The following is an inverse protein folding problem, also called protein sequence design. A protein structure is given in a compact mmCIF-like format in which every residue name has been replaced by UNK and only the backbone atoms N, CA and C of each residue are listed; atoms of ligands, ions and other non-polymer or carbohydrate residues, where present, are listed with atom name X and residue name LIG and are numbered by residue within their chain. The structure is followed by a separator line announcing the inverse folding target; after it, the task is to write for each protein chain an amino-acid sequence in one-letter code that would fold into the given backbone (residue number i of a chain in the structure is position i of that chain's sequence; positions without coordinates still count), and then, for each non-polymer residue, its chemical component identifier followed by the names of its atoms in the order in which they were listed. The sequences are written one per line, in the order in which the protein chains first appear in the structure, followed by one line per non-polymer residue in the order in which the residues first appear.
data_IF_568674306140
#
_entry.id   IF_568674306140
#
_cell.length_a   1.000
_cell.length_b   1.000
_cell.length_c   1.000
_cell.angle_alpha   90.00
_cell.angle_beta   90.00
_cell.angle_gamma   90.00
#
_symmetry.space_group_name_H-M   'P 1'
#
loop_
_entity.id
_entity.type
_entity.pdbx_description
1 polymer ?
#
# COMPACT_ATOMS: atom_id res chain seq x y z
N UNK A 1 11.78 30.98 27.21
CA UNK A 1 12.66 31.12 26.54
C UNK A 1 12.62 32.83 26.91
N UNK A 2 13.85 33.41 26.30
CA UNK A 2 13.73 35.09 26.39
C UNK A 2 13.23 35.20 24.85
N UNK A 3 11.99 36.24 24.58
CA UNK A 3 11.75 36.54 23.28
C UNK A 3 12.84 36.90 22.59
N UNK A 4 14.07 37.20 23.06
CA UNK A 4 15.07 37.86 22.01
C UNK A 4 15.87 36.53 21.29
N UNK A 5 16.22 35.10 22.07
CA UNK A 5 16.71 34.19 21.63
C UNK A 5 16.02 33.48 20.47
N UNK A 6 14.52 33.33 20.92
CA UNK A 6 13.40 33.34 19.92
C UNK A 6 13.62 33.95 18.42
N UNK A 7 13.99 35.23 18.52
CA UNK A 7 14.14 36.08 17.16
C UNK A 7 15.64 35.66 16.53
N UNK A 8 16.34 35.62 17.22
CA UNK A 8 17.63 35.56 16.71
C UNK A 8 17.91 34.10 16.13
N UNK A 9 16.99 33.23 16.81
CA UNK A 9 17.20 31.73 15.85
C UNK A 9 15.81 31.79 14.86
N UNK A 10 14.72 32.29 14.84
CA UNK A 10 13.74 32.56 13.57
C UNK A 10 14.89 33.44 12.38
N UNK A 11 15.78 34.47 12.78
CA UNK A 11 16.56 35.16 11.64
C UNK A 11 17.41 34.02 11.15
N UNK A 12 18.14 33.04 11.92
CA UNK A 12 19.24 32.04 11.11
C UNK A 12 18.26 31.32 10.74
N UNK A 13 17.61 30.68 11.18
CA UNK A 13 16.57 29.61 10.40
C UNK A 13 16.34 30.01 8.97
N UNK A 14 15.71 31.52 8.70
CA UNK A 14 15.38 32.11 7.86
C UNK A 14 16.61 32.64 6.44
N UNK A 15 18.02 32.69 7.41
CA UNK A 15 19.32 33.02 6.90
C UNK A 15 19.96 31.86 6.07
N UNK A 16 19.62 31.09 6.70
CA UNK A 16 20.23 29.63 6.18
C UNK A 16 19.27 29.27 4.92
N UNK A 17 17.98 29.26 5.07
CA UNK A 17 16.84 29.33 4.08
C UNK A 17 17.44 30.30 2.47
N UNK A 18 17.90 31.44 2.61
CA UNK A 18 18.44 32.10 1.67
C UNK A 18 19.75 32.34 1.16
N UNK A 19 20.26 30.81 1.77
CA UNK A 19 21.58 30.50 1.59
C UNK A 19 22.46 31.79 2.24
N UNK A 20 22.44 32.78 3.10
CA UNK A 20 23.39 33.40 3.62
C UNK A 20 24.43 32.88 4.81
N UNK A 21 24.95 32.09 5.10
CA UNK A 21 25.64 31.08 5.60
C UNK A 21 26.72 31.60 6.54
N UNK A 22 27.82 32.76 6.22
CA UNK A 22 28.71 33.54 6.81
C UNK A 22 28.66 33.91 7.77
N UNK A 23 27.25 34.21 8.40
CA UNK A 23 27.52 34.31 9.96
C UNK A 23 26.99 33.22 11.08
N UNK A 24 26.52 32.37 10.37
CA UNK A 24 25.62 31.19 11.09
C UNK A 24 26.63 30.53 12.07
N UNK A 25 28.06 30.48 11.49
CA UNK A 25 28.99 29.27 11.99
C UNK A 25 29.98 30.10 13.35
N UNK A 26 29.63 31.17 14.09
CA UNK A 26 29.68 31.38 14.86
C UNK A 26 29.15 31.15 16.65
N UNK A 27 27.71 30.60 15.89
CA UNK A 27 26.95 30.31 17.62
C UNK A 27 27.62 28.48 17.48
N UNK A 28 27.93 27.93 18.93
CA UNK A 28 27.97 27.18 19.16
C UNK A 28 26.98 26.21 19.41
N UNK A 29 26.59 25.50 18.36
CA UNK A 29 25.33 24.66 17.92
C UNK A 29 24.99 23.41 19.45
N UNK A 30 25.80 23.94 19.59
CA UNK A 30 26.16 22.89 20.97
C UNK A 30 25.82 23.58 22.58
N UNK A 31 25.85 24.87 22.19
CA UNK A 31 25.35 25.39 23.41
C UNK A 31 24.01 26.08 23.68
N UNK A 32 23.19 25.33 22.58
CA UNK A 32 21.90 25.81 22.88
C UNK A 32 20.94 24.30 23.49
N UNK A 33 21.92 23.44 23.67
CA UNK A 33 21.23 22.09 23.95
C UNK A 33 20.16 21.95 25.14
N UNK A 34 20.54 23.42 26.11
CA UNK A 34 19.32 23.68 26.71
C UNK A 34 18.25 24.78 26.59
N UNK A 35 18.16 25.11 25.79
CA UNK A 35 17.61 25.98 25.12
C UNK A 35 16.38 25.12 24.15
N UNK A 36 16.89 23.94 23.90
CA UNK A 36 16.23 23.01 22.95
C UNK A 36 15.33 22.07 24.16
N UNK A 37 15.70 21.90 25.13
CA UNK A 37 15.55 20.38 25.79
C UNK A 37 14.83 21.57 27.24
N UNK A 38 15.10 22.35 27.46
CA UNK A 38 14.19 23.52 28.75
C UNK A 38 12.70 23.38 28.37
N UNK A 39 12.93 23.75 27.24
CA UNK A 39 11.16 24.58 26.94
C UNK A 39 10.29 23.21 26.10
N UNK A 40 10.55 21.91 26.23
CA UNK A 40 9.80 20.87 25.93
C UNK A 40 8.35 20.32 26.52
N UNK A 41 7.36 21.59 27.29
CA UNK A 41 6.08 20.91 27.49
C UNK A 41 5.51 21.17 26.22
N UNK A 42 4.36 20.64 26.64
CA UNK A 42 3.40 20.16 25.38
C UNK A 42 2.98 21.47 24.57
N UNK A 43 2.96 22.70 25.27
CA UNK A 43 2.76 23.68 24.59
C UNK A 43 3.96 24.32 24.01
N UNK A 44 4.67 23.67 24.06
CA UNK A 44 5.90 24.30 22.89
C UNK A 44 5.94 23.50 21.64
N UNK A 45 5.43 22.62 21.81
CA UNK A 45 5.43 22.21 19.97
C UNK A 45 4.25 22.75 19.01
N UNK A 46 3.41 23.47 19.52
CA UNK A 46 2.68 24.05 18.96
C UNK A 46 2.98 25.75 18.49
N UNK A 47 4.45 25.95 19.09
CA UNK A 47 4.85 27.70 18.88
C UNK A 47 5.87 26.98 17.23
N UNK A 48 5.26 27.86 15.94
CA UNK A 48 6.06 27.28 15.00
C UNK A 48 7.64 27.57 15.21
N UNK A 49 8.05 28.53 15.62
CA UNK A 49 9.54 29.40 15.85
C UNK A 49 10.01 28.21 16.96
N UNK A 50 9.65 27.60 17.84
CA UNK A 50 10.64 26.20 18.49
C UNK A 50 10.13 25.44 17.66
N UNK A 51 9.48 25.10 16.80
CA UNK A 51 9.37 23.72 15.75
C UNK A 51 10.56 24.18 14.88
N UNK A 52 10.24 25.59 14.20
CA UNK A 52 11.51 25.92 12.79
C UNK A 52 13.16 25.78 13.72
N UNK A 53 12.91 26.20 15.16
CA UNK A 53 14.49 25.69 16.03
C UNK A 53 15.23 24.57 15.98
N UNK A 54 13.84 23.22 16.48
CA UNK A 54 14.18 22.52 16.66
C UNK A 54 14.50 21.60 15.27
N UNK A 55 13.84 21.90 14.12
CA UNK A 55 13.93 21.46 13.12
C UNK A 55 15.88 22.24 12.24
N UNK A 56 15.84 22.95 12.22
CA UNK A 56 17.33 23.92 12.41
C UNK A 56 18.23 22.85 13.30
N UNK A 57 17.88 22.71 14.33
CA UNK A 57 19.02 22.20 14.74
C UNK A 57 19.11 20.31 14.88
N UNK A 58 18.36 20.02 14.64
CA UNK A 58 18.49 18.46 13.59
C UNK A 58 19.10 18.23 12.31
N UNK A 59 18.51 19.36 11.39
CA UNK A 59 19.43 19.02 10.40
C UNK A 59 21.16 19.82 10.33
N UNK A 60 21.25 20.82 11.19
CA UNK A 60 22.48 20.89 11.84
C UNK A 60 23.31 19.78 12.04
N UNK A 61 22.88 19.45 12.95
CA UNK A 61 23.45 17.89 13.67
C UNK A 61 23.65 16.80 12.33
N UNK A 62 22.53 16.40 11.90
CA UNK A 62 22.95 15.66 10.68
C UNK A 62 24.35 15.82 10.40
N UNK A 63 24.67 17.23 9.83
CA UNK A 63 25.87 17.65 9.09
C UNK A 63 27.39 17.21 10.10
N UNK A 64 26.98 16.60 11.17
CA UNK A 64 28.56 16.81 12.10
C UNK A 64 29.34 15.28 11.53
N UNK A 65 30.49 15.42 12.02
CA UNK A 65 30.98 13.76 12.01
C UNK A 65 31.42 13.45 13.03
N UNK A 66 30.68 12.03 13.71
CA UNK A 66 30.63 11.87 14.83
C UNK A 66 31.71 11.11 15.09
N UNK A 67 32.91 10.46 13.78
CA UNK A 67 33.80 9.53 14.27
C UNK A 67 35.26 10.64 14.99
N UNK A 68 34.99 12.08 14.71
CA UNK A 68 36.09 12.48 15.48
C UNK A 68 35.45 13.58 16.53
N UNK A 69 34.19 13.92 16.76
CA UNK A 69 33.70 14.08 17.85
C UNK A 69 34.01 13.24 19.38
N UNK A 70 34.05 14.20 20.09
CA UNK A 70 34.34 14.37 21.67
C UNK A 70 32.94 13.50 21.89
N UNK A 71 33.07 12.39 23.17
CA UNK A 71 32.06 12.28 23.49
C UNK A 71 31.08 12.89 24.63
N UNK A 72 31.49 13.75 25.06
CA UNK A 72 30.79 15.37 25.56
C UNK A 72 29.75 15.93 24.47
N UNK A 73 30.27 16.10 23.48
CA UNK A 73 29.59 16.85 22.07
C UNK A 73 28.90 15.96 21.51
N UNK A 74 29.12 14.85 21.31
CA UNK A 74 27.96 13.52 21.73
C UNK A 74 26.31 13.23 22.20
N UNK A 75 27.01 13.10 23.85
CA UNK A 75 26.48 13.41 24.33
C UNK A 75 25.25 14.36 24.55
N UNK A 76 25.92 15.43 24.00
CA UNK A 76 24.62 16.85 24.49
C UNK A 76 23.55 16.59 23.06
N UNK A 77 24.19 15.94 21.93
CA UNK A 77 23.37 15.70 20.80
C UNK A 77 22.37 14.40 21.02
N UNK A 78 22.87 13.49 21.46
CA UNK A 78 22.05 12.73 22.00
C UNK A 78 21.07 12.87 22.98
N UNK A 79 21.25 13.41 24.05
CA UNK A 79 20.12 14.02 25.05
C UNK A 79 18.63 15.05 24.38
N UNK A 80 19.83 15.69 23.03
CA UNK A 80 18.23 16.14 22.19
C UNK A 80 17.75 15.41 21.56
N UNK A 81 18.72 14.69 20.76
CA UNK A 81 17.24 13.67 20.44
C UNK A 81 16.46 12.63 20.89
N UNK A 82 17.36 12.15 22.15
CA UNK A 82 16.10 11.76 23.06
C UNK A 82 14.96 12.34 23.70
N UNK A 83 15.34 13.67 24.16
CA UNK A 83 14.35 14.66 24.66
C UNK A 83 13.36 14.68 23.77
N UNK A 84 13.81 15.23 22.45
CA UNK A 84 13.02 15.24 21.24
C UNK A 84 11.65 13.92 20.62
N UNK A 85 12.27 12.68 21.23
CA UNK A 85 11.79 11.44 20.43
C UNK A 85 10.85 11.50 21.42
N UNK A 86 11.19 11.42 23.39
CA UNK A 86 10.38 11.56 24.41
C UNK A 86 9.42 12.38 24.76
N UNK A 87 9.22 13.62 24.22
CA UNK A 87 8.54 14.74 24.05
C UNK A 87 7.09 14.17 24.20
N UNK A 88 6.23 14.90 25.11
CA UNK A 88 4.51 14.66 25.03
C UNK A 88 4.45 15.33 23.77
N UNK A 89 3.79 15.67 23.17
CA UNK A 89 3.22 15.62 21.38
C UNK A 89 4.40 16.34 20.73
N UNK A 90 5.70 15.70 20.02
CA UNK A 90 6.33 16.18 19.54
C UNK A 90 6.11 15.35 18.21
N UNK A 91 6.04 16.50 17.30
CA UNK A 91 5.96 16.03 15.66
C UNK A 91 6.47 14.49 15.10
N UNK A 92 5.77 14.03 14.11
CA UNK A 92 6.07 12.84 13.90
C UNK A 92 7.22 12.93 12.97
N UNK A 93 7.44 13.94 12.06
CA UNK A 93 8.59 14.35 11.54
C UNK A 93 9.84 14.82 12.04
N UNK A 94 9.45 15.17 13.46
CA UNK A 94 10.53 15.78 14.33
C UNK A 94 10.94 14.88 15.23
N UNK A 95 10.42 13.47 14.86
CA UNK A 95 10.48 12.35 15.96
C UNK A 95 11.58 11.30 14.65
N UNK A 96 11.06 11.31 13.92
CA UNK A 96 11.46 10.78 12.83
C UNK A 96 13.07 11.38 12.28
N UNK A 97 13.71 12.26 12.30
CA UNK A 97 14.85 13.10 12.37
C UNK A 97 15.66 12.92 13.40
N UNK A 98 15.26 12.92 14.36
CA UNK A 98 15.75 12.36 16.18
C UNK A 98 16.28 11.18 15.64
N UNK A 99 15.56 10.14 15.13
CA UNK A 99 15.83 8.65 15.49
C UNK A 99 16.34 8.52 14.11
N UNK A 100 16.72 8.84 13.21
CA UNK A 100 17.91 9.31 12.18
C UNK A 100 19.12 9.81 12.70
N UNK A 101 18.92 10.83 13.53
CA UNK A 101 20.08 11.16 13.80
C UNK A 101 20.80 10.21 15.17
N UNK A 102 20.02 9.86 15.88
CA UNK A 102 20.62 8.96 16.83
C UNK A 102 21.20 7.84 16.07
N UNK A 103 20.64 7.39 15.07
CA UNK A 103 21.32 5.89 14.41
C UNK A 103 23.20 6.42 13.41
N UNK A 104 22.67 7.36 12.97
CA UNK A 104 23.62 8.24 12.48
C UNK A 104 24.84 8.08 13.75
N UNK A 105 24.41 8.43 15.00
CA UNK A 105 25.75 9.02 15.60
C UNK A 105 26.00 7.32 16.48
N UNK A 106 25.09 6.58 16.05
CA UNK A 106 25.33 4.72 16.62
C UNK A 106 25.90 4.28 15.38
N UNK A 107 26.46 5.03 14.46
CA UNK A 107 26.71 4.20 12.77
C UNK A 107 26.22 3.33 12.89
N UNK A 108 24.95 3.41 12.39
CA UNK A 108 23.53 2.54 12.28
C UNK A 108 23.47 1.49 13.32
N UNK A 109 23.83 1.44 14.31
CA UNK A 109 23.55 0.43 15.05
C UNK A 109 21.98 0.66 15.53
N UNK A 110 21.36 -0.09 15.72
CA UNK A 110 19.71 -0.38 16.13
C UNK A 110 19.74 -0.74 17.46
N UNK A 111 20.83 -1.06 18.42
CA UNK A 111 21.28 -1.47 19.96
C UNK A 111 21.44 -0.39 20.36
N UNK A 112 22.10 1.13 19.56
CA UNK A 112 22.31 2.34 20.13
C UNK A 112 21.43 3.00 20.48
N UNK A 113 20.43 3.04 19.58
CA UNK A 113 18.90 3.66 19.57
C UNK A 113 18.39 3.07 20.51
N UNK A 114 18.27 2.19 20.79
CA UNK A 114 17.26 1.62 21.61
C UNK A 114 17.93 1.85 23.20
N UNK A 115 19.27 1.65 22.98
CA UNK A 115 19.58 2.13 24.81
C UNK A 115 20.14 4.03 24.97
N UNK A 116 19.83 4.12 23.97
CA UNK A 116 19.49 5.84 23.89
C UNK A 116 18.53 6.25 24.17
N UNK A 117 17.66 5.44 23.82
CA UNK A 117 16.18 6.18 24.39
C UNK A 117 15.67 5.31 25.45
N UNK A 118 16.21 4.65 26.21
CA UNK A 118 15.69 3.74 27.10
C UNK A 118 14.51 2.53 26.52
N UNK A 119 14.90 1.55 27.13
CA UNK A 119 14.12 0.17 27.42
C UNK A 119 12.69 0.20 27.24
N UNK A 120 12.30 1.32 28.09
CA UNK A 120 10.80 1.75 28.83
C UNK A 120 10.18 2.26 27.60
N UNK A 121 10.55 2.60 27.25
CA UNK A 121 9.98 3.59 25.92
C UNK A 121 9.16 2.42 25.11
N UNK A 122 9.94 1.35 25.05
CA UNK A 122 9.09 -0.46 23.91
C UNK A 122 8.40 -0.98 24.98
N UNK A 123 8.48 -0.66 26.66
CA UNK A 123 7.77 -1.96 27.21
C UNK A 123 6.75 -1.32 27.92
N UNK A 124 6.26 0.20 28.30
CA UNK A 124 5.34 0.31 28.47
C UNK A 124 4.31 1.11 27.56
N UNK A 125 2.89 0.84 28.07
CA UNK A 125 1.53 0.48 27.18
C UNK A 125 1.15 2.31 26.73
N UNK A 126 1.82 3.19 27.56
CA UNK A 126 1.38 4.42 27.08
C UNK A 126 2.66 4.79 26.02
N UNK A 127 3.38 4.28 25.76
CA UNK A 127 4.66 5.06 25.01
C UNK A 127 4.85 4.29 23.75
N UNK A 128 4.22 2.92 23.30
CA UNK A 128 4.42 2.00 22.30
C UNK A 128 3.74 2.91 21.11
N UNK A 129 3.02 3.89 20.72
CA UNK A 129 2.65 4.34 20.19
C UNK A 129 4.50 5.13 19.54
N UNK A 130 4.49 5.92 19.72
CA UNK A 130 5.95 6.47 19.95
C UNK A 130 6.90 5.36 19.37
N UNK A 131 7.34 4.48 20.55
CA UNK A 131 8.40 3.23 20.08
C UNK A 131 7.90 3.16 18.82
N UNK A 132 6.45 2.60 18.09
CA UNK A 132 6.70 2.30 16.77
C UNK A 132 6.65 3.30 15.54
N UNK A 133 6.51 4.84 16.46
CA UNK A 133 7.00 5.59 14.86
C UNK A 133 8.60 5.67 15.18
N UNK A 134 9.35 5.50 15.87
CA UNK A 134 10.83 5.25 16.40
C UNK A 134 11.21 3.74 15.54
N UNK A 135 10.55 3.19 15.88
CA UNK A 135 10.81 1.39 14.76
C UNK A 135 10.77 1.47 13.68
N UNK A 136 9.83 2.49 12.90
CA UNK A 136 8.98 2.69 11.30
C UNK A 136 10.77 3.64 11.43
N UNK A 137 10.95 4.39 11.49
CA UNK A 137 12.14 5.38 11.04
C UNK A 137 13.55 4.48 11.15
N UNK A 138 13.75 4.00 12.27
CA UNK A 138 14.68 2.76 12.17
C UNK A 138 14.76 2.05 11.42
N UNK A 139 13.58 0.85 11.23
CA UNK A 139 13.05 0.08 9.93
C UNK A 139 13.73 0.50 8.66
N UNK A 140 13.16 1.64 8.26
CA UNK A 140 12.92 2.70 7.06
C UNK A 140 14.42 2.90 6.62
N UNK A 141 15.61 3.28 7.79
CA UNK A 141 16.93 3.51 7.60
C UNK A 141 17.77 2.36 7.15
N UNK A 142 17.55 1.40 7.59
CA UNK A 142 18.58 0.26 8.03
C UNK A 142 17.93 -1.17 6.67
N UNK A 143 16.83 -0.50 6.08
CA UNK A 143 16.39 -1.80 5.25
C UNK A 143 17.42 -1.52 4.26
N UNK A 144 17.82 -2.48 3.19
CA UNK A 144 18.73 -2.69 2.39
C UNK A 144 19.94 -2.69 2.53
N UNK A 145 19.83 -1.94 4.25
CA UNK A 145 22.03 -2.28 4.57
C UNK A 145 21.63 -3.79 5.24
N UNK A 146 20.21 -4.15 6.24
CA UNK A 146 20.26 -4.97 7.12
C UNK A 146 19.60 -5.72 7.07
N UNK A 147 18.94 -7.03 6.92
CA UNK A 147 18.21 -7.99 6.74
C UNK A 147 17.38 -7.73 7.91
N UNK A 148 16.13 -7.26 7.73
CA UNK A 148 15.30 -6.79 9.03
C UNK A 148 14.41 -7.84 9.99
N UNK A 149 14.25 -8.66 8.60
CA UNK A 149 13.84 -9.85 9.36
C UNK A 149 14.28 -10.82 10.48
N UNK A 150 15.71 -10.53 10.08
CA UNK A 150 16.49 -11.44 10.83
C UNK A 150 16.63 -10.62 12.45
N UNK A 151 16.56 -9.50 12.18
CA UNK A 151 16.83 -8.51 13.14
C UNK A 151 16.00 -8.27 13.98
N UNK A 152 14.44 -8.73 13.63
CA UNK A 152 13.21 -8.15 14.07
C UNK A 152 13.27 -9.35 15.78
N UNK A 153 14.54 -10.47 15.70
CA UNK A 153 14.00 -11.48 16.56
C UNK A 153 15.33 -10.93 17.32
N UNK A 154 16.55 -10.42 16.66
CA UNK A 154 17.83 -10.37 17.72
C UNK A 154 17.29 -9.42 19.18
N UNK A 155 18.05 -9.62 19.86
CA UNK A 155 17.71 -8.92 21.33
C UNK A 155 18.89 -7.40 21.01
N UNK A 156 17.70 -6.43 21.34
CA UNK A 156 18.42 -5.10 21.15
C UNK A 156 18.63 -4.46 22.41
N UNK A 157 18.84 -5.10 23.68
CA UNK A 157 19.12 -5.35 24.70
C UNK A 157 17.89 -6.31 25.25
N UNK A 158 16.66 -5.64 26.48
CA UNK A 158 16.29 -6.42 26.94
C UNK A 158 14.77 -6.52 26.39
N UNK A 159 14.92 -5.97 25.15
CA UNK A 159 13.53 -6.21 23.66
C UNK A 159 13.61 -6.56 22.59
N UNK A 160 12.86 -7.54 21.99
CA UNK A 160 12.96 -7.39 20.55
C UNK A 160 11.58 -6.59 19.69
N UNK A 161 11.81 -6.63 18.49
CA UNK A 161 11.10 -5.90 17.50
C UNK A 161 10.00 -6.59 17.79
N UNK A 162 10.35 -8.02 17.77
CA UNK A 162 8.80 -9.00 17.26
C UNK A 162 7.95 -9.29 18.18
N UNK A 163 8.42 -8.77 19.72
CA UNK A 163 8.08 -8.71 20.96
C UNK A 163 7.20 -7.72 21.02
N UNK A 164 7.41 -6.32 21.03
CA UNK A 164 7.04 -4.96 20.19
C UNK A 164 5.76 -5.30 19.32
N UNK A 165 6.09 -5.52 18.26
CA UNK A 165 5.19 -6.00 16.93
C UNK A 165 3.85 -6.60 17.49
N UNK A 166 4.11 -8.01 18.19
CA UNK A 166 3.33 -8.99 18.55
C UNK A 166 2.19 -8.19 19.66
N UNK A 167 2.63 -7.63 20.36
CA UNK A 167 2.31 -6.86 21.60
C UNK A 167 1.33 -5.55 20.93
N UNK A 168 1.46 -5.10 20.24
CA UNK A 168 1.15 -3.99 19.61
C UNK A 168 -0.17 -4.27 18.71
N UNK A 169 0.12 -5.16 17.48
CA UNK A 169 -0.84 -6.28 16.68
C UNK A 169 -2.13 -6.80 17.19
N UNK A 170 -2.22 -7.04 18.37
CA UNK A 170 -3.40 -7.38 18.90
C UNK A 170 -3.80 -6.60 20.20
N UNK A 171 -3.08 -5.38 19.95
CA UNK A 171 -3.61 -4.22 21.28
C UNK A 171 -4.94 -3.71 20.81
N UNK A 172 -5.81 -3.37 22.13
CA UNK A 172 -7.05 -2.55 21.82
C UNK A 172 -7.47 -1.61 21.28
N UNK A 173 -5.99 -0.76 21.05
CA UNK A 173 -5.96 0.69 20.59
C UNK A 173 -5.25 -0.06 18.65
N UNK A 174 -6.65 0.81 18.36
CA UNK A 174 -6.44 0.82 16.38
C UNK A 174 -5.13 1.68 15.68
N UNK A 175 -4.86 2.38 16.39
CA UNK A 175 -3.31 2.98 16.27
C UNK A 175 -2.59 2.69 16.49
N UNK A 176 -2.23 1.69 17.93
CA UNK A 176 -1.02 0.88 18.02
C UNK A 176 -1.11 -0.34 16.86
N UNK A 177 -2.25 -0.75 16.19
CA UNK A 177 -2.08 -2.25 15.18
C UNK A 177 -1.96 -1.74 13.93
N UNK A 178 -2.11 -0.09 13.31
CA UNK A 178 -1.62 0.26 12.40
C UNK A 178 0.15 0.99 12.37
N UNK A 179 0.61 1.55 13.62
CA UNK A 179 1.52 1.67 13.77
C UNK A 179 2.35 0.33 13.24
N UNK A 180 1.79 -1.05 14.33
CA UNK A 180 2.32 -1.96 14.11
C UNK A 180 2.65 -2.36 12.52
N UNK A 181 1.36 -2.29 12.13
CA UNK A 181 1.49 -3.03 10.64
C UNK A 181 2.52 -2.51 9.72
N UNK A 182 2.28 -0.96 9.90
CA UNK A 182 3.28 0.01 9.55
C UNK A 182 4.85 -0.46 9.44
N UNK A 183 5.35 -0.58 10.42
CA UNK A 183 6.83 -1.22 11.05
C UNK A 183 6.81 -2.41 10.04
N UNK A 184 5.82 -3.60 9.99
CA UNK A 184 5.98 -4.79 9.60
C UNK A 184 6.03 -4.66 8.17
N UNK A 185 5.09 -3.81 7.63
CA UNK A 185 5.57 -3.85 6.54
C UNK A 185 6.63 -3.32 5.69
N UNK A 186 7.28 -2.30 6.48
CA UNK A 186 8.84 -2.04 5.95
C UNK A 186 9.76 -3.51 5.69
N UNK A 187 9.52 -4.16 7.40
CA UNK A 187 10.29 -5.57 7.46
C UNK A 187 9.89 -6.39 5.80
N UNK A 188 8.63 -7.15 6.29
CA UNK A 188 7.90 -7.10 5.11
C UNK A 188 8.76 -6.79 3.33
N UNK A 189 8.78 -5.55 3.06
CA UNK A 189 9.30 -5.31 2.05
C UNK A 189 10.99 -5.23 1.78
N UNK A 190 11.44 -5.51 3.09
CA UNK A 190 12.53 -5.76 3.32
C UNK A 190 13.66 -8.03 3.24
N UNK A 191 12.29 -8.17 3.44
CA UNK A 191 11.97 -10.11 3.51
C UNK A 191 12.34 -10.55 2.47
N UNK A 192 13.24 -11.82 2.11
CA UNK A 192 13.32 -12.45 1.14
C UNK A 192 12.26 -13.20 1.02
N UNK A 193 11.35 -13.63 -0.21
CA UNK A 193 10.44 -14.10 -0.61
C UNK A 193 9.96 -15.27 -0.07
N UNK A 194 11.33 -15.99 0.01
CA UNK A 194 11.07 -17.64 1.35
C UNK A 194 10.30 -16.91 2.56
N UNK A 195 10.52 -15.77 3.24
CA UNK A 195 9.71 -15.55 4.67
C UNK A 195 9.20 -14.20 4.51
N UNK A 196 8.79 -13.67 3.46
CA UNK A 196 8.49 -12.81 3.54
C UNK A 196 6.16 -13.18 3.14
N UNK A 197 5.93 -14.40 2.78
CA UNK A 197 4.54 -14.88 2.82
C UNK A 197 3.95 -15.00 4.44
N UNK A 198 5.07 -15.38 5.14
CA UNK A 198 4.17 -15.26 6.62
C UNK A 198 4.10 -14.61 7.19
N UNK A 199 4.59 -13.17 6.92
CA UNK A 199 4.71 -11.88 7.40
C UNK A 199 3.95 -11.41 6.55
N UNK A 200 3.53 -11.24 5.11
CA UNK A 200 2.32 -10.93 4.71
C UNK A 200 0.80 -11.58 5.65
N UNK A 201 0.47 -12.97 5.99
CA UNK A 201 -0.91 -13.32 6.33
C UNK A 201 -0.53 -12.82 7.05
N UNK A 202 0.27 -12.36 8.50
CA UNK A 202 -0.14 -11.67 9.60
C UNK A 202 -0.71 -10.21 9.55
N UNK A 203 -0.31 -9.64 8.15
CA UNK A 203 -0.89 -8.50 7.82
C UNK A 203 -2.33 -8.39 7.58
N UNK A 204 -2.70 -9.45 6.75
CA UNK A 204 -3.78 -10.11 5.98
C UNK A 204 -4.76 -10.11 7.28
N UNK A 205 -4.63 -10.85 8.22
CA UNK A 205 -5.21 -11.06 9.51
C UNK A 205 -5.52 -10.09 9.81
N UNK A 206 -4.29 -8.76 10.07
CA UNK A 206 -4.86 -7.93 11.04
C UNK A 206 -5.78 -7.13 10.19
N UNK A 207 -5.61 -7.15 8.66
CA UNK A 207 -6.61 -6.39 7.97
C UNK A 207 -8.48 -6.77 8.20
N UNK A 208 -8.54 -8.19 8.11
CA UNK A 208 -9.18 -8.71 8.08
C UNK A 208 -10.11 -8.55 9.40
N UNK A 209 -9.27 -8.61 10.17
CA UNK A 209 -10.22 -8.71 11.74
C UNK A 209 -10.17 -7.36 12.51
N UNK A 210 -9.64 -6.06 11.80
CA UNK A 210 -9.96 -4.41 12.18
C UNK A 210 -11.42 -4.54 12.07
N UNK A 211 -11.97 -3.99 13.56
CA UNK A 211 -13.48 -3.51 13.25
C UNK A 211 -13.50 -2.10 13.21
N UNK A 212 -12.41 -0.92 13.42
CA UNK A 212 -12.41 -0.07 13.04
C UNK A 212 -12.48 0.24 11.79
N UNK A 213 -13.27 1.23 11.02
CA UNK A 213 -12.96 0.93 9.78
C UNK A 213 -12.12 1.66 9.07
N UNK A 214 -11.91 2.95 9.41
CA UNK A 214 -10.72 4.07 8.98
C UNK A 214 -9.65 3.19 9.14
N UNK A 215 -9.11 2.73 10.24
CA UNK A 215 -7.72 1.96 10.63
C UNK A 215 -8.20 0.86 9.35
N UNK A 216 -9.18 -0.07 9.09
CA UNK A 216 -8.91 -0.87 8.29
C UNK A 216 -8.75 -0.66 6.89
N UNK A 217 -9.66 0.85 6.54
CA UNK A 217 -9.19 1.19 4.94
C UNK A 217 -7.78 1.44 4.94
N UNK A 218 -7.33 1.87 6.28
CA UNK A 218 -5.80 2.34 6.30
C UNK A 218 -4.44 1.07 5.87
N UNK A 219 -5.22 0.13 6.77
CA UNK A 219 -4.78 -1.28 6.58
C UNK A 219 -4.40 -1.47 5.27
N UNK A 220 -6.08 -1.82 5.03
CA UNK A 220 -5.77 -2.40 3.38
C UNK A 220 -5.41 -1.03 2.39
N UNK A 221 -4.98 0.18 2.41
CA UNK A 221 -4.36 0.84 2.14
C UNK A 221 -2.99 0.26 1.84
N UNK A 222 -1.93 0.11 3.07
CA UNK A 222 -0.83 -0.28 3.12
C UNK A 222 -0.56 -1.51 2.33
N UNK A 223 -1.75 -2.53 2.52
CA UNK A 223 -1.28 -3.90 2.25
C UNK A 223 -1.71 -4.35 0.68
N UNK A 224 -2.56 -3.49 -0.28
CA UNK A 224 -2.60 -2.98 -1.21
C UNK A 224 -1.07 -2.28 -2.10
N UNK A 225 -0.55 -1.26 -1.37
CA UNK A 225 0.78 -1.19 -1.81
C UNK A 225 1.91 -1.50 -1.39
N UNK A 226 1.82 -2.98 -0.52
CA UNK A 226 2.69 -3.88 -0.31
C UNK A 226 2.72 -5.02 -1.63
N UNK A 227 1.45 -5.53 -1.99
CA UNK A 227 1.26 -6.09 -3.12
C UNK A 227 1.88 -5.71 -4.24
N UNK A 228 1.00 -4.57 -4.47
CA UNK A 228 2.05 -3.83 -5.62
C UNK A 228 3.70 -3.69 -5.69
N UNK A 229 4.38 -3.59 -4.47
CA UNK A 229 5.46 -4.01 -4.61
C UNK A 229 6.53 -5.00 -4.66
N UNK A 230 5.29 -5.81 -4.05
CA UNK A 230 5.94 -7.17 -4.02
C UNK A 230 4.67 -8.50 -4.86
N UNK A 231 4.69 -8.32 -6.23
CA UNK A 231 3.43 -8.97 -6.72
C UNK A 231 4.39 -10.29 -6.85
N UNK A 232 5.61 -10.78 -6.55
CA UNK A 232 5.83 -12.05 -6.17
C UNK A 232 5.40 -12.73 -5.04
N UNK A 233 4.72 -11.83 -4.05
CA UNK A 233 4.38 -12.50 -2.86
C UNK A 233 2.35 -12.66 -2.88
N UNK A 234 1.70 -11.93 -4.17
CA UNK A 234 0.22 -11.66 -4.56
C UNK A 234 0.02 -13.41 -5.23
N UNK A 235 -1.10 -13.87 -4.72
CA UNK A 235 -1.15 -15.35 -5.39
C UNK A 235 -2.54 -15.46 -4.94
N UNK A 236 -3.30 -16.18 -5.57
CA UNK A 236 -4.63 -16.80 -5.30
C UNK A 236 -4.86 -16.72 -4.66
N UNK A 237 -4.12 -17.89 -3.23
CA UNK A 237 -4.57 -17.86 -1.55
C UNK A 237 -4.64 -16.65 -1.34
N UNK A 238 -4.05 -15.74 -1.17
CA UNK A 238 -3.88 -14.29 -0.69
C UNK A 238 -5.00 -13.66 -0.83
N UNK A 239 -5.53 -13.50 -2.30
CA UNK A 239 -6.44 -12.88 -2.47
C UNK A 239 -7.82 -13.37 -2.21
N UNK A 240 -7.81 -14.30 -1.84
CA UNK A 240 -9.30 -15.39 -1.49
C UNK A 240 -9.36 -14.84 -0.21
N UNK A 241 -8.20 -15.52 0.55
CA UNK A 241 -8.35 -14.53 2.15
C UNK A 241 -8.87 -12.92 2.18
N UNK A 242 -8.63 -12.50 1.34
CA UNK A 242 -9.06 -10.75 1.64
C UNK A 242 -10.45 -10.07 0.97
N UNK A 243 -10.28 -11.16 0.01
CA UNK A 243 -11.54 -10.66 -1.14
C UNK A 243 -12.77 -10.27 -0.42
N UNK A 244 -12.95 -11.45 0.46
CA UNK A 244 -14.59 -11.10 1.23
C UNK A 244 -14.42 -9.86 1.56
N UNK A 245 -13.57 -9.07 2.36
CA UNK A 245 -13.42 -8.31 3.49
C UNK A 245 -13.36 -7.06 2.58
N UNK A 246 -12.24 -7.23 1.26
CA UNK A 246 -12.18 -6.08 0.16
C UNK A 246 -13.06 -5.25 -0.64
N UNK A 247 -13.93 -6.31 -0.94
CA UNK A 247 -14.86 -6.04 -1.67
C UNK A 247 -16.41 -6.11 -0.76
N UNK A 248 -16.76 -6.80 0.08
CA UNK A 248 -18.25 -6.29 0.82
C UNK A 248 -18.07 -5.23 1.73
N UNK A 249 -16.99 -4.31 2.30
CA UNK A 249 -16.62 -3.47 2.47
C UNK A 249 -16.96 -2.16 2.25
N UNK A 250 -18.55 -1.44 1.84
CA UNK A 250 -18.01 -0.28 1.16
C UNK A 250 -17.21 1.08 1.16
N UNK A 251 -16.53 0.79 2.50
CA UNK A 251 -16.18 2.17 2.75
C UNK A 251 -13.81 1.44 1.95
N UNK A 252 -14.14 0.49 1.99
CA UNK A 252 -12.69 -0.40 1.12
C UNK A 252 -12.71 -0.55 -0.42
N UNK A 253 -13.83 -0.28 -1.23
CA UNK A 253 -14.32 -0.72 -2.63
C UNK A 253 -13.60 0.46 -2.89
N UNK A 254 -13.47 1.52 -2.95
CA UNK A 254 -12.92 2.60 -3.45
C UNK A 254 -11.44 2.61 -3.90
N UNK A 255 -10.56 1.85 -2.79
CA UNK A 255 -9.02 1.35 -2.68
C UNK A 255 -9.02 0.25 -3.51
N UNK A 256 -9.81 -0.86 -3.08
CA UNK A 256 -9.44 -1.91 -3.87
C UNK A 256 -9.80 -1.94 -5.26
N UNK A 257 -10.60 -0.76 -5.54
CA UNK A 257 -10.87 -0.86 -6.78
C UNK A 257 -9.74 -0.04 -7.83
N UNK A 258 -9.47 0.69 -7.27
CA UNK A 258 -7.79 1.58 -7.62
C UNK A 258 -6.83 0.47 -7.46
N UNK A 259 -6.20 -0.43 -6.87
CA UNK A 259 -5.20 -0.90 -6.29
C UNK A 259 -5.65 -2.01 -7.60
N UNK A 260 -6.85 -2.70 -7.98
CA UNK A 260 -6.85 -3.53 -8.91
C UNK A 260 -6.49 -2.58 -10.29
N UNK A 261 -7.03 -1.99 -10.63
CA UNK A 261 -6.86 -1.08 -11.99
C UNK A 261 -5.12 -1.00 -12.06
N UNK A 262 -4.35 -0.33 -10.93
CA UNK A 262 -2.68 -0.39 -11.14
C UNK A 262 -2.75 -1.60 -11.16
N UNK A 263 -3.05 -2.23 -10.97
CA UNK A 263 -2.02 -3.98 -10.93
C UNK A 263 -2.38 -4.16 -12.46
N UNK A 264 -3.45 -3.96 -12.71
CA UNK A 264 -3.97 -4.39 -14.58
C UNK A 264 -2.58 -3.84 -15.49
N UNK A 265 -2.84 -2.51 -14.99
CA UNK A 265 -1.77 -1.66 -15.94
C UNK A 265 -0.30 -1.88 -15.66
N UNK A 266 -0.20 -2.24 -14.47
CA UNK A 266 1.45 -1.90 -14.24
C UNK A 266 2.43 -3.05 -15.25
N UNK A 267 3.46 -2.52 -15.64
CA UNK A 267 4.44 -3.13 -16.85
C UNK A 267 4.94 -4.52 -16.28
N UNK A 268 4.72 -4.33 -14.69
CA UNK A 268 5.21 -5.35 -14.36
C UNK A 268 4.82 -6.78 -13.97
N UNK A 269 3.52 -7.03 -14.49
CA UNK A 269 2.66 -7.58 -14.19
C UNK A 269 2.42 -8.89 -15.03
N UNK A 270 2.96 -8.52 -16.40
CA UNK A 270 3.13 -9.71 -16.73
C UNK A 270 4.07 -11.14 -16.44
N UNK A 271 4.83 -10.16 -15.51
CA UNK A 271 5.99 -10.73 -15.48
C UNK A 271 5.94 -11.99 -13.57
N UNK A 272 5.23 -11.16 -12.85
CA UNK A 272 5.52 -11.14 -11.39
C UNK A 272 4.11 -11.67 -11.07
N UNK A 273 3.10 -11.87 -11.74
CA UNK A 273 1.81 -12.20 -11.11
C UNK A 273 1.20 -13.30 -12.22
N UNK A 274 0.65 -14.29 -11.67
CA UNK A 274 0.08 -15.53 -12.40
C UNK A 274 -0.93 -14.86 -12.80
N UNK A 275 -1.28 -15.23 -14.25
CA UNK A 275 -2.34 -14.55 -14.85
C UNK A 275 -3.37 -14.93 -14.50
N UNK A 276 -4.25 -16.36 -13.84
CA UNK A 276 -5.37 -16.48 -13.36
C UNK A 276 -5.59 -15.53 -12.40
N UNK A 277 -4.81 -15.06 -11.39
CA UNK A 277 -5.31 -13.92 -10.45
C UNK A 277 -5.55 -12.39 -11.36
N UNK A 278 -4.75 -12.13 -12.17
CA UNK A 278 -4.98 -11.09 -12.86
C UNK A 278 -6.17 -11.12 -13.51
N UNK A 279 -6.86 -12.26 -14.28
CA UNK A 279 -8.03 -12.32 -14.54
C UNK A 279 -8.95 -12.70 -13.84
N UNK A 280 -8.71 -12.76 -12.67
CA UNK A 280 -10.26 -13.02 -11.40
C UNK A 280 -10.27 -11.63 -10.81
N UNK A 281 -8.99 -10.67 -10.86
CA UNK A 281 -8.87 -8.89 -10.48
C UNK A 281 -9.42 -8.58 -11.57
N UNK A 282 -9.47 -8.62 -12.65
CA UNK A 282 -9.85 -7.37 -13.74
C UNK A 282 -11.98 -8.31 -13.55
N UNK A 283 -12.00 -9.58 -13.92
CA UNK A 283 -13.53 -9.78 -13.47
C UNK A 283 -14.03 -9.46 -12.26
N UNK A 284 -13.56 -9.16 -11.16
CA UNK A 284 -14.03 -8.28 -10.51
C UNK A 284 -14.98 -6.74 -10.30
N UNK A 285 -13.43 -6.22 -11.09
CA UNK A 285 -13.95 -4.90 -11.57
C UNK A 285 -14.75 -4.95 -12.63
N UNK A 286 -14.94 -5.75 -13.59
CA UNK A 286 -16.51 -5.77 -14.68
C UNK A 286 -17.45 -5.86 -13.62
N UNK A 287 -17.85 -6.98 -12.91
CA UNK A 287 -18.97 -7.73 -12.08
C UNK A 287 -19.24 -6.06 -11.89
N UNK A 288 -18.12 -4.96 -10.92
CA UNK A 288 -18.52 -4.01 -9.84
C UNK A 288 -19.42 -2.68 -11.09
N UNK A 289 -17.92 -2.61 -12.35
CA UNK A 289 -19.32 -1.72 -13.19
C UNK A 289 -20.17 -1.62 -13.59
N UNK A 290 -20.43 -3.45 -13.94
CA UNK A 290 -21.78 -3.73 -15.10
C UNK A 290 -22.89 -4.15 -14.00
N UNK A 291 -22.73 -4.54 -12.89
CA UNK A 291 -23.95 -4.61 -12.03
C UNK A 291 -24.36 -3.71 -10.80
N UNK A 292 -23.01 -3.36 -10.26
CA UNK A 292 -22.97 -2.67 -8.70
C UNK A 292 -22.85 -1.22 -9.43
N UNK A 293 -22.44 -0.80 -10.13
CA UNK A 293 -22.18 0.81 -10.87
C UNK A 293 -23.32 1.79 -9.95
N UNK A 294 -24.77 1.41 -9.22
CA UNK A 294 -25.42 1.77 -8.67
C UNK A 294 -24.73 1.99 -7.04
N UNK A 295 -24.26 1.35 -6.30
CA UNK A 295 -23.53 1.28 -4.98
C UNK A 295 -21.97 1.92 -5.25
N UNK A 296 -21.49 2.18 -6.33
CA UNK A 296 -20.44 3.02 -6.66
C UNK A 296 -20.60 4.55 -6.35
N UNK A 297 -19.40 5.36 -5.96
CA UNK A 297 -19.63 6.49 -6.07
C UNK A 297 -18.88 7.39 -7.21
N UNK A 298 -19.56 8.38 -7.60
CA UNK A 298 -19.56 9.03 -8.82
C UNK A 298 -17.81 9.20 -9.51
N UNK A 299 -17.10 9.17 -8.32
CA UNK A 299 -15.58 9.41 -8.63
C UNK A 299 -14.97 8.14 -9.37
N UNK A 300 -15.55 6.90 -8.20
CA UNK A 300 -15.15 5.26 -8.80
C UNK A 300 -15.29 4.73 -9.81
N UNK A 301 -16.69 5.86 -10.13
CA UNK A 301 -17.45 4.99 -11.92
C UNK A 301 -16.67 5.95 -12.67
N UNK A 302 -16.42 6.93 -12.70
CA UNK A 302 -15.66 8.06 -13.39
C UNK A 302 -14.48 7.23 -13.57
N UNK A 303 -13.47 6.88 -12.48
CA UNK A 303 -12.39 6.25 -12.68
C UNK A 303 -12.45 4.87 -13.64
N UNK A 304 -13.24 4.02 -13.44
CA UNK A 304 -13.69 3.57 -14.32
C UNK A 304 -13.75 3.28 -15.27
N UNK A 305 -14.60 4.64 -15.71
CA UNK A 305 -14.88 4.54 -17.30
C UNK A 305 -14.11 5.03 -18.28
N UNK A 306 -13.41 5.81 -17.34
CA UNK A 306 -11.78 6.12 -18.31
C UNK A 306 -10.61 4.74 -18.45
N UNK A 307 -11.02 3.70 -17.50
CA UNK A 307 -9.96 2.42 -17.25
C UNK A 307 -10.17 1.76 -18.26
N UNK A 308 -11.85 1.37 -18.29
CA UNK A 308 -12.02 0.96 -19.47
C UNK A 308 -12.03 1.16 -21.03
N UNK A 309 -12.35 2.62 -20.76
CA UNK A 309 -12.20 3.25 -22.40
C UNK A 309 -11.29 3.73 -22.63
N UNK A 310 -10.00 3.97 -21.63
CA UNK A 310 -9.17 4.62 -22.28
C UNK A 310 -7.33 3.62 -22.01
N UNK A 311 -7.67 3.21 -20.95
CA UNK A 311 -6.78 2.90 -20.37
C UNK A 311 -5.74 1.16 -20.83
N UNK A 312 -7.20 0.28 -20.34
CA UNK A 312 -6.95 -0.66 -20.67
C UNK A 312 -7.40 -1.17 -21.80
N UNK A 313 -6.54 -2.62 -22.18
CA UNK A 313 -6.31 -3.31 -23.83
C UNK A 313 -5.29 -2.13 -24.57
N UNK A 314 -4.36 -1.11 -24.43
CA UNK A 314 -3.68 -0.48 -25.02
C UNK A 314 -2.55 -1.26 -25.13
N UNK A 315 -1.84 -2.36 -24.81
CA UNK A 315 -0.90 -3.65 -24.59
C UNK A 315 -1.34 -4.80 -24.98
N UNK A 316 -0.37 -5.41 -25.37
CA UNK A 316 -0.66 -7.10 -26.16
C UNK A 316 -0.60 -8.15 -25.11
N UNK A 317 -0.51 -8.22 -23.85
CA UNK A 317 -0.85 -8.58 -22.59
C UNK A 317 -1.97 -7.98 -22.28
N UNK A 318 -2.20 -6.92 -22.11
CA UNK A 318 -3.79 -6.44 -21.56
C UNK A 318 -4.71 -7.07 -22.79
N UNK A 319 -4.39 -7.17 -24.15
CA UNK A 319 -5.48 -7.42 -25.23
C UNK A 319 -5.46 -8.86 -24.62
N UNK A 320 -4.38 -10.05 -25.10
CA UNK A 320 -4.28 -11.34 -24.06
C UNK A 320 -5.73 -11.39 -22.64
N UNK A 321 -4.89 -10.95 -21.73
CA UNK A 321 -5.50 -11.09 -20.23
C UNK A 321 -7.66 -10.58 -20.44
N UNK A 322 -7.65 -9.54 -21.63
CA UNK A 322 -9.22 -9.42 -21.58
C UNK A 322 -9.91 -10.43 -22.39
N UNK A 323 -9.31 -11.05 -23.43
CA UNK A 323 -9.66 -12.17 -24.40
C UNK A 323 -9.85 -13.26 -24.06
N UNK A 324 -8.99 -13.35 -22.85
CA UNK A 324 -8.70 -15.09 -21.74
C UNK A 324 -10.00 -14.78 -21.04
N UNK A 325 -9.98 -14.07 -20.03
CA UNK A 325 -11.19 -13.39 -19.15
C UNK A 325 -11.98 -13.59 -19.61
N UNK A 326 -12.65 -12.79 -21.53
CA UNK A 326 -14.27 -13.14 -21.78
C UNK A 326 -14.23 -14.64 -22.02
N UNK A 327 -13.28 -15.09 -22.60
CA UNK A 327 -13.13 -16.80 -22.71
C UNK A 327 -13.60 -17.48 -21.73
N UNK A 328 -13.14 -17.16 -20.04
CA UNK A 328 -13.40 -18.08 -19.08
C UNK A 328 -14.84 -17.99 -18.33
N UNK A 329 -15.25 -16.70 -18.41
CA UNK A 329 -16.42 -15.96 -18.12
C UNK A 329 -17.28 -16.68 -18.85
N UNK A 330 -17.31 -16.81 -20.30
CA UNK A 330 -18.33 -17.84 -20.93
C UNK A 330 -18.56 -19.13 -20.63
N UNK A 331 -17.09 -19.52 -20.78
CA UNK A 331 -16.93 -21.13 -20.32
C UNK A 331 -17.89 -20.93 -18.42
N UNK A 332 -17.50 -21.05 -17.74
CA UNK A 332 -18.08 -21.12 -16.04
C UNK A 332 -19.49 -20.84 -16.70
N UNK A 333 -20.22 -19.94 -17.07
CA UNK A 333 -21.72 -19.71 -17.19
C UNK A 333 -22.20 -20.95 -18.11
N UNK A 334 -21.31 -21.26 -19.21
CA UNK A 334 -22.19 -22.84 -19.81
C UNK A 334 -22.02 -23.97 -18.92
N UNK A 335 -20.80 -24.13 -18.41
CA UNK A 335 -20.74 -25.56 -17.46
C UNK A 335 -21.55 -25.07 -16.17
N UNK A 336 -21.90 -24.01 -15.50
CA UNK A 336 -22.81 -23.88 -14.55
C UNK A 336 -24.28 -23.99 -15.05
N UNK A 337 -24.42 -24.19 -16.44
CA UNK A 337 -25.98 -24.72 -16.68
C UNK A 337 -26.94 -23.85 -17.59
N UNK A 338 -26.22 -22.52 -17.53
CA UNK A 338 -26.79 -21.39 -18.57
C UNK A 338 -27.16 -22.33 -19.89
N UNK A 339 -28.60 -22.21 -20.19
CA UNK A 339 -28.95 -23.29 -21.33
C UNK A 339 -28.34 -22.67 -22.66
N UNK A 340 -27.82 -23.19 -23.48
CA UNK A 340 -27.51 -22.95 -24.72
C UNK A 340 -28.58 -22.61 -25.33
N UNK A 341 -28.63 -21.60 -26.28
CA UNK A 341 -30.14 -21.86 -27.16
C UNK A 341 -29.83 -22.76 -28.20
N UNK A 342 -30.63 -23.85 -27.74
CA UNK A 342 -30.48 -24.65 -28.86
C UNK A 342 -30.84 -24.63 -30.53
N UNK A 343 -30.19 -25.21 -31.27
CA UNK A 343 -30.47 -25.17 -32.50
C UNK A 343 -31.27 -25.50 -33.34
N UNK A 344 -32.34 -25.34 -32.97
CA UNK A 344 -33.50 -26.39 -33.50
C UNK A 344 -34.76 -24.98 -33.96
N UNK A 345 -34.45 -24.45 -34.97
CA UNK A 345 -35.57 -24.38 -36.16
C UNK A 345 -34.94 -23.08 -36.72
N UNK A 346 -34.18 -23.58 -38.27
CA UNK A 346 -33.79 -22.56 -39.14
C UNK A 346 -34.98 -21.68 -40.09
N UNK A 347 -36.17 -21.53 -39.93
CA UNK A 347 -37.41 -21.48 -40.22
C UNK A 347 -38.73 -20.47 -39.17
N UNK A 348 -38.33 -20.11 -37.94
CA UNK A 348 -39.59 -19.42 -37.43
C UNK A 348 -38.19 -18.28 -36.44
N UNK A 349 -38.44 -17.24 -36.97
CA UNK A 349 -37.93 -16.07 -35.98
C UNK A 349 -37.06 -15.45 -36.31
N UNK A 350 -36.78 -13.98 -36.78
CA UNK A 350 -35.63 -13.55 -36.98
C UNK A 350 -34.81 -13.66 -35.35
N UNK A 351 -33.65 -14.10 -35.87
CA UNK A 351 -32.00 -14.22 -34.58
C UNK A 351 -32.66 -13.36 -33.68
N UNK A 352 -32.55 -11.88 -33.88
CA UNK A 352 -33.00 -10.75 -33.48
C UNK A 352 -34.34 -10.80 -31.89
N UNK A 353 -35.33 -11.85 -31.88
CA UNK A 353 -36.43 -12.02 -31.20
C UNK A 353 -36.61 -13.54 -30.36
N UNK A 354 -35.25 -14.05 -29.78
CA UNK A 354 -35.22 -14.72 -29.39
C UNK A 354 -35.41 -13.75 -27.79
N UNK A 355 -36.37 -13.67 -27.05
CA UNK A 355 -36.04 -12.82 -25.68
C UNK A 355 -34.50 -13.37 -24.47
N UNK A 356 -33.66 -12.74 -24.90
CA UNK A 356 -32.55 -13.39 -23.98
C UNK A 356 -33.33 -13.44 -22.62
N UNK A 357 -32.53 -14.08 -21.80
CA UNK A 357 -32.68 -14.51 -20.28
C UNK A 357 -32.09 -13.52 -19.55
N UNK A 358 -32.72 -12.98 -18.36
CA UNK A 358 -32.05 -12.12 -17.85
C UNK A 358 -30.23 -11.87 -17.70
N UNK A 359 -29.94 -13.61 -17.60
CA UNK A 359 -28.65 -13.38 -17.50
C UNK A 359 -27.73 -13.41 -18.89
N UNK A 360 -28.22 -13.62 -19.69
CA UNK A 360 -27.78 -13.49 -20.98
C UNK A 360 -27.55 -12.06 -21.46
N UNK A 361 -28.61 -11.41 -21.07
CA UNK A 361 -28.36 -9.72 -21.39
C UNK A 361 -27.03 -9.27 -20.54
N UNK A 362 -27.16 -10.02 -19.59
CA UNK A 362 -25.94 -9.31 -18.41
C UNK A 362 -24.52 -9.90 -19.26
N UNK A 363 -24.73 -11.00 -19.24
CA UNK A 363 -23.51 -11.69 -19.99
C UNK A 363 -23.10 -10.55 -21.41
N UNK A 364 -23.94 -10.30 -21.70
CA UNK A 364 -23.84 -9.42 -23.41
C UNK A 364 -23.43 -8.24 -22.71
N UNK A 365 -24.00 -7.08 -21.98
CA UNK A 365 -23.15 -6.43 -21.40
C UNK A 365 -21.55 -5.98 -21.05
N UNK A 366 -21.52 -7.59 -19.81
CA UNK A 366 -20.03 -7.75 -19.82
C UNK A 366 -19.69 -7.84 -20.96
N UNK A 367 -19.19 -8.58 -21.75
CA UNK A 367 -19.05 -8.89 -22.77
C UNK A 367 -18.84 -7.61 -23.85
N UNK A 368 -19.72 -7.04 -23.87
CA UNK A 368 -19.56 -5.87 -24.60
C UNK A 368 -18.39 -4.69 -24.19
N UNK A 369 -18.73 -4.48 -23.39
CA UNK A 369 -17.28 -4.14 -22.08
C UNK A 369 -16.20 -4.26 -22.44
N UNK A 370 -15.97 -5.79 -22.44
CA UNK A 370 -14.48 -6.44 -22.96
C UNK A 370 -13.76 -6.26 -24.34
N UNK A 371 -15.00 -6.60 -25.20
CA UNK A 371 -14.70 -6.33 -26.38
C UNK A 371 -14.54 -4.69 -26.64
N UNK A 372 -14.96 -4.13 -25.87
CA UNK A 372 -14.27 -2.28 -26.35
C UNK A 372 -13.02 -2.01 -26.09
N UNK A 373 -12.85 -3.13 -24.68
CA UNK A 373 -10.89 -2.80 -24.63
C UNK A 373 -10.02 -4.03 -25.59
N UNK A 374 -10.97 -4.47 -26.89
CA UNK A 374 -10.39 -5.39 -27.82
C UNK A 374 -9.59 -4.51 -28.91
N UNK A 375 -8.44 -4.73 -29.12
CA UNK A 375 -7.88 -4.20 -31.06
C UNK A 375 -8.65 -5.21 -32.12
N UNK A 376 -9.08 -4.83 -33.08
CA UNK A 376 -9.67 -5.80 -34.79
C UNK A 376 -9.11 -6.52 -34.61
N UNK A 377 -8.10 -7.44 -34.33
CA UNK A 377 -7.24 -8.52 -34.47
C UNK A 377 -7.92 -9.47 -33.57
N UNK A 378 -7.20 -9.04 -32.47
CA UNK A 378 -7.69 -9.71 -31.06
C UNK A 378 -9.13 -10.31 -30.75
N UNK A 379 -9.85 -9.27 -31.52
CA UNK A 379 -11.38 -9.85 -31.32
C UNK A 379 -11.98 -10.93 -32.33
N UNK A 380 -11.21 -11.12 -33.76
CA UNK A 380 -11.22 -12.14 -34.43
C UNK A 380 -10.84 -13.49 -34.02
N UNK A 381 -9.24 -13.37 -33.56
CA UNK A 381 -8.66 -14.27 -32.51
C UNK A 381 -9.55 -14.81 -31.39
N UNK A 382 -10.46 -13.99 -30.75
CA UNK A 382 -11.19 -14.52 -29.43
C UNK A 382 -12.08 -15.33 -29.74
N UNK A 383 -13.18 -14.86 -30.99
CA UNK A 383 -14.59 -15.06 -32.27
C UNK A 383 -13.74 -16.44 -31.89
N UNK A 384 -12.67 -17.12 -32.72
CA UNK A 384 -12.37 -18.08 -33.61
C UNK A 384 -12.12 -19.30 -32.22
N UNK A 385 -11.72 -18.42 -31.37
CA UNK A 385 -11.13 -19.15 -29.90
C UNK A 385 -12.29 -20.09 -29.22
N UNK A 386 -13.12 -18.59 -29.02
CA UNK A 386 -14.61 -19.21 -28.53
C UNK A 386 -15.72 -20.24 -29.17
N UNK A 387 -15.54 -20.11 -31.14
CA UNK A 387 -15.96 -21.12 -31.54
C UNK A 387 -15.71 -22.17 -31.42
N UNK A 388 -14.49 -22.98 -30.90
CA UNK A 388 -13.25 -23.89 -30.79
C UNK A 388 -14.02 -24.49 -29.42
N UNK A 389 -14.31 -23.53 -28.53
CA UNK A 389 -14.68 -24.29 -27.21
C UNK A 389 -15.96 -24.71 -27.21
N UNK A 390 -17.11 -23.61 -28.27
CA UNK A 390 -18.04 -24.14 -28.03
C UNK A 390 -18.77 -25.59 -28.56
N UNK A 391 -17.56 -25.66 -29.73
CA UNK A 391 -17.91 -26.95 -30.99
C UNK A 391 -17.01 -28.55 -29.91
N UNK A 392 -16.40 -27.88 -28.69
CA UNK A 392 -15.71 -29.10 -28.00
C UNK A 392 -16.95 -29.40 -26.86
N UNK A 393 -17.39 -28.44 -26.19
CA UNK A 393 -18.41 -28.80 -24.42
C UNK A 393 -19.63 -29.05 -25.41
N UNK A 394 -20.23 -28.74 -26.95
CA UNK A 394 -21.85 -29.46 -27.26
C UNK A 394 -21.65 -30.42 -28.63
N UNK A 395 -20.79 -30.82 -28.89
CA UNK A 395 -20.88 -31.66 -30.47
C UNK A 395 -21.33 -31.21 -31.26
N UNK A 396 -21.66 -29.62 -31.77
CA UNK A 396 -21.81 -29.33 -32.86
C UNK A 396 -21.62 -27.97 -33.44
N UNK A 397 -21.83 -27.81 -34.75
CA UNK A 397 -21.68 -26.52 -35.87
C UNK A 397 -22.17 -25.42 -35.32
N UNK A 398 -21.57 -24.80 -34.17
CA UNK A 398 -22.06 -23.05 -34.05
C UNK A 398 -21.43 -22.38 -35.80
N UNK A 399 -22.54 -21.49 -35.83
CA UNK A 399 -21.86 -20.48 -36.81
C UNK A 399 -21.24 -19.17 -36.66
N UNK A 400 -20.78 -18.33 -37.13
CA UNK A 400 -20.07 -17.51 -36.43
C UNK A 400 -20.74 -16.53 -36.45
N UNK A 401 -21.55 -16.55 -36.81
CA UNK A 401 -22.68 -15.43 -36.19
C UNK A 401 -23.43 -15.62 -35.23
N UNK A 402 -23.47 -16.90 -34.81
CA UNK A 402 -24.10 -16.96 -33.57
C UNK A 402 -23.59 -16.55 -32.34
N UNK A 403 -21.92 -17.00 -32.54
CA UNK A 403 -20.83 -16.61 -31.70
C UNK A 403 -20.59 -15.39 -31.41
N UNK A 404 -20.99 -14.31 -32.40
CA UNK A 404 -20.81 -12.82 -32.52
C UNK A 404 -21.85 -12.28 -31.89
N UNK A 405 -22.92 -12.96 -31.86
CA UNK A 405 -24.55 -12.10 -31.22
C UNK A 405 -23.72 -12.82 -29.57
N UNK A 406 -23.93 -14.16 -29.16
CA UNK A 406 -23.33 -14.34 -27.75
C UNK A 406 -22.09 -13.45 -27.06
N UNK A 407 -21.06 -13.30 -28.14
CA UNK A 407 -20.37 -12.31 -27.29
C UNK A 407 -20.59 -10.94 -27.70
N UNK A 408 -21.41 -10.65 -28.12
CA UNK A 408 -21.88 -9.02 -28.22
C UNK A 408 -21.06 -8.83 -29.16
N UNK A 409 -20.56 -8.49 -30.17
CA UNK A 409 -19.24 -8.51 -31.49
C UNK A 409 -20.27 -8.14 -32.54
N UNK A 410 -20.34 -6.67 -33.31
CA UNK A 410 -20.96 -6.46 -34.17
C UNK A 410 -20.17 -6.80 -35.27
#
# INVERSE_FOLDING_TARGET
MDAVRCKEWELMTLLEEEGSMDGVHGLGLLDVVDDVVGPMGPNAWTSPTYLAFVRFFLRRAMLLDYSTMSSIDRDRVVTVARAVVRGDGSPVDVVRHSTQLLLRVGHRSARFVVRALGTDLFTLSELLLRALGVLHAMCMELSGLQSLHLRMHEPLGDIRIADVLNKTLVAADPLLRFGAAKVLSVILLDTPHAHAKSLLLVLVDACNEEVHGATQASLFALLWDILFLRQDLFSLDVWDDMATTAMEQVHLLPTTVHAIMRLVLAPSTPASLDWRLVSQLLECVVVLYVHESATLGKEVLAALYAFFTDECGRTEYQQALVGQTLLRRNHHAYANGMELPCAHDPSTASLSQMLATRPEVVLKRENQLLQAMLTPDTKTSVVIAFQRMMQTAFYSSYSVDRVRVLLAFD
#
